data_IF_533237537291
#
_entry.id   IF_533237537291
#
_cell.length_a   1.000
_cell.length_b   1.000
_cell.length_c   1.000
_cell.angle_alpha   90.00
_cell.angle_beta   90.00
_cell.angle_gamma   90.00
#
_symmetry.space_group_name_H-M   'P 1'
#
loop_
_entity.id
_entity.type
_entity.pdbx_description
1 polymer ?
#
# COMPACT_ATOMS: atom_id res chain seq x y z
N UNK A 1 -19.87 23.09 -13.26
CA UNK A 1 -20.68 22.11 -12.77
C UNK A 1 -20.28 20.16 -12.65
N UNK A 2 -18.80 20.23 -12.47
CA UNK A 2 -17.77 18.63 -12.36
C UNK A 2 -16.99 18.82 -11.44
N UNK A 3 -17.17 20.11 -10.70
CA UNK A 3 -15.73 20.39 -9.95
C UNK A 3 -15.86 20.15 -8.32
N UNK A 4 -16.97 19.67 -8.21
CA UNK A 4 -17.59 19.33 -6.76
C UNK A 4 -17.74 18.01 -6.52
N UNK A 5 -17.96 17.32 -7.91
CA UNK A 5 -18.27 15.84 -7.76
C UNK A 5 -17.32 14.78 -7.84
N UNK A 6 -16.37 15.78 -7.79
CA UNK A 6 -14.50 14.69 -8.50
C UNK A 6 -14.53 13.68 -7.10
N UNK A 7 -15.19 13.57 -5.84
CA UNK A 7 -15.02 12.91 -5.03
C UNK A 7 -15.62 11.51 -5.02
N UNK A 8 -16.58 11.34 -5.99
CA UNK A 8 -17.84 10.25 -5.91
C UNK A 8 -17.56 9.53 -7.19
N UNK A 9 -16.02 10.13 -7.81
CA UNK A 9 -15.94 9.14 -8.75
C UNK A 9 -14.93 8.16 -8.86
N UNK A 10 -15.31 6.92 -8.95
CA UNK A 10 -14.51 5.12 -9.56
C UNK A 10 -14.03 5.22 -10.69
N UNK A 11 -13.50 4.09 -10.86
CA UNK A 11 -13.12 4.04 -12.44
C UNK A 11 -12.95 2.65 -12.44
N UNK A 12 -13.61 2.07 -13.09
CA UNK A 12 -13.42 0.26 -13.96
C UNK A 12 -12.13 0.63 -15.39
N UNK A 13 -11.61 -0.67 -15.46
CA UNK A 13 -10.52 -0.44 -16.31
C UNK A 13 -10.55 -1.66 -16.99
N UNK A 14 -11.59 -2.23 -17.96
CA UNK A 14 -10.94 -3.76 -18.78
C UNK A 14 -10.08 -3.39 -19.41
N UNK A 15 -8.95 -4.75 -19.33
CA UNK A 15 -7.87 -4.61 -20.19
C UNK A 15 -7.95 -6.63 -20.83
N UNK A 16 -7.20 -6.23 -22.12
CA UNK A 16 -7.35 -7.66 -22.66
C UNK A 16 -6.38 -7.55 -23.86
N UNK A 17 -5.58 -8.66 -24.27
CA UNK A 17 -4.36 -8.81 -24.85
C UNK A 17 -5.19 -10.02 -26.35
N UNK A 18 -4.51 -9.80 -27.18
CA UNK A 18 -5.05 -10.79 -28.46
C UNK A 18 -5.24 -12.16 -28.10
N UNK A 19 -4.37 -12.79 -27.50
CA UNK A 19 -4.62 -13.66 -26.52
C UNK A 19 -4.54 -14.53 -25.27
N UNK A 20 -5.47 -12.78 -24.40
CA UNK A 20 -5.19 -12.90 -22.96
C UNK A 20 -6.75 -12.42 -22.73
N UNK A 21 -7.60 -13.14 -21.90
CA UNK A 21 -8.88 -13.28 -21.20
C UNK A 21 -9.18 -11.07 -21.05
N UNK A 22 -10.22 -10.77 -20.99
CA UNK A 22 -10.37 -9.82 -20.50
C UNK A 22 -10.28 -9.55 -18.85
N UNK A 23 -9.73 -8.58 -18.51
CA UNK A 23 -9.56 -8.66 -17.30
C UNK A 23 -9.99 -7.15 -16.27
N UNK A 24 -10.86 -7.33 -15.49
CA UNK A 24 -11.19 -5.65 -14.71
C UNK A 24 -10.49 -6.06 -13.52
N UNK A 25 -9.87 -3.91 -13.37
CA UNK A 25 -9.35 -3.46 -12.22
C UNK A 25 -10.22 -2.12 -12.09
N UNK A 26 -10.30 -2.53 -10.60
CA UNK A 26 -11.00 -1.22 -9.78
C UNK A 26 -9.76 -0.66 -9.08
N UNK A 27 -9.03 0.37 -9.89
CA UNK A 27 -8.08 1.11 -9.07
C UNK A 27 -9.02 2.14 -8.14
N UNK A 28 -8.31 2.33 -7.01
CA UNK A 28 -8.84 3.49 -6.03
C UNK A 28 -8.12 4.98 -6.24
N UNK A 29 -6.90 4.60 -6.40
CA UNK A 29 -6.72 5.86 -7.13
C UNK A 29 -5.88 6.25 -8.47
N UNK A 30 -5.46 7.56 -9.10
CA UNK A 30 -4.74 7.83 -10.38
C UNK A 30 -3.81 8.34 -10.58
N UNK A 31 -2.99 8.13 -11.14
CA UNK A 31 -2.93 7.95 -12.25
C UNK A 31 -2.62 6.43 -11.34
N UNK A 32 -3.08 4.87 -12.42
CA UNK A 32 -2.54 4.01 -11.76
C UNK A 32 -1.82 2.90 -12.95
N UNK A 33 -0.65 2.34 -12.47
CA UNK A 33 0.28 1.92 -13.14
C UNK A 33 -0.49 0.36 -13.15
N UNK A 34 -0.42 -0.19 -14.22
CA UNK A 34 -0.89 -1.54 -14.48
C UNK A 34 0.78 -2.14 -14.70
N UNK A 35 0.68 -3.32 -13.37
CA UNK A 35 1.98 -4.28 -14.14
C UNK A 35 2.04 -5.71 -14.11
N UNK A 36 2.97 -6.24 -13.82
CA UNK A 36 3.10 -7.73 -14.75
C UNK A 36 2.24 -8.21 -15.83
N UNK A 37 2.78 -7.37 -16.81
CA UNK A 37 2.11 -7.72 -18.44
C UNK A 37 3.44 -8.24 -18.91
N UNK A 38 3.30 -8.93 -19.86
CA UNK A 38 4.34 -9.49 -20.72
C UNK A 38 5.17 -8.36 -21.96
N UNK A 39 6.42 -8.41 -21.90
CA UNK A 39 6.44 -7.63 -22.90
C UNK A 39 6.60 -8.11 -24.31
N UNK A 40 6.91 -6.64 -25.76
CA UNK A 40 6.36 -7.11 -26.58
C UNK A 40 5.30 -7.25 -27.22
N UNK A 41 4.14 -6.99 -26.60
CA UNK A 41 2.77 -7.49 -26.21
C UNK A 41 1.96 -6.64 -26.40
N UNK A 42 0.78 -6.61 -27.70
CA UNK A 42 -0.16 -5.68 -27.41
C UNK A 42 -1.11 -5.90 -26.42
N UNK A 43 -1.79 -4.67 -25.66
CA UNK A 43 -2.71 -4.55 -25.07
C UNK A 43 -3.84 -3.69 -25.41
N UNK A 44 -5.06 -3.93 -25.13
CA UNK A 44 -6.09 -2.98 -25.77
C UNK A 44 -6.92 -2.99 -24.38
N UNK A 45 -7.02 -1.47 -24.03
CA UNK A 45 -7.95 -1.15 -22.70
C UNK A 45 -9.18 -0.23 -22.83
N UNK A 46 -10.16 -0.20 -22.34
CA UNK A 46 -11.45 0.95 -22.15
C UNK A 46 -11.36 0.93 -20.91
N UNK A 47 -11.82 2.24 -20.01
CA UNK A 47 -12.16 2.59 -18.80
C UNK A 47 -13.59 3.08 -18.98
N UNK A 48 -14.63 3.01 -17.52
CA UNK A 48 -15.90 3.50 -17.63
C UNK A 48 -15.93 4.59 -16.18
N UNK A 49 -16.28 5.43 -16.21
CA UNK A 49 -16.79 5.79 -14.73
C UNK A 49 -17.79 5.39 -14.03
N UNK A 50 -17.45 5.34 -12.53
CA UNK A 50 -18.37 4.87 -11.53
C UNK A 50 -19.02 5.88 -10.94
N UNK A 51 -20.26 6.59 -10.42
CA UNK A 51 -20.23 7.14 -9.43
C UNK A 51 -20.69 6.34 -8.24
N UNK A 52 -20.01 6.23 -7.12
CA UNK A 52 -20.46 5.05 -6.40
C UNK A 52 -21.56 5.48 -5.34
N UNK A 53 -21.76 6.95 -5.15
CA UNK A 53 -22.95 6.82 -4.33
C UNK A 53 -24.32 6.76 -4.66
N UNK A 54 -24.57 6.82 -5.93
CA UNK A 54 -25.94 6.92 -7.08
C UNK A 54 -26.09 5.48 -7.90
N UNK A 55 -24.95 4.90 -7.93
CA UNK A 55 -24.49 3.39 -8.39
C UNK A 55 -24.65 3.44 -9.79
N UNK A 56 -24.72 4.70 -10.32
CA UNK A 56 -24.40 4.97 -11.57
C UNK A 56 -23.07 4.64 -12.08
N UNK A 57 -22.87 4.43 -13.64
CA UNK A 57 -22.09 4.50 -14.46
C UNK A 57 -22.17 4.78 -15.90
N UNK A 58 -20.84 5.21 -16.20
CA UNK A 58 -20.92 5.49 -17.94
C UNK A 58 -20.70 4.41 -19.03
N UNK A 59 -20.79 4.56 -19.85
CA UNK A 59 -20.67 3.85 -21.09
C UNK A 59 -18.80 3.26 -20.87
N UNK A 60 -18.76 2.48 -21.61
CA UNK A 60 -16.91 2.61 -21.65
C UNK A 60 -16.15 3.48 -22.52
N UNK A 61 -14.55 3.79 -22.26
CA UNK A 61 -14.09 5.08 -23.63
C UNK A 61 -14.14 4.12 -24.90
N UNK A 62 -13.86 4.70 -25.79
CA UNK A 62 -13.14 3.64 -27.17
C UNK A 62 -11.89 3.39 -26.41
N UNK A 63 -11.70 1.87 -26.85
CA UNK A 63 -11.04 1.01 -26.60
C UNK A 63 -9.35 1.37 -27.44
N UNK A 64 -8.25 1.90 -26.57
CA UNK A 64 -6.94 2.07 -26.95
C UNK A 64 -5.83 0.46 -26.68
N UNK A 65 -5.53 0.95 -27.93
CA UNK A 65 -4.62 -0.53 -27.67
C UNK A 65 -2.81 0.26 -27.94
N UNK A 66 -1.87 -0.49 -27.13
CA UNK A 66 -0.73 -0.19 -27.00
C UNK A 66 -0.12 -1.45 -26.97
N UNK A 67 1.32 -1.02 -26.97
CA UNK A 67 2.63 -2.14 -27.22
C UNK A 67 3.48 -1.91 -26.01
N UNK A 68 3.40 -2.99 -24.99
CA UNK A 68 4.88 -3.00 -24.29
C UNK A 68 5.94 -3.47 -24.76
N UNK A 69 7.01 -2.15 -24.48
CA UNK A 69 8.41 -2.58 -24.50
C UNK A 69 8.84 -3.89 -24.47
N UNK A 70 10.31 -3.52 -24.91
CA UNK A 70 11.25 -5.06 -24.79
C UNK A 70 11.39 -5.07 -23.59
N UNK A 71 11.79 -5.80 -22.60
CA UNK A 71 11.83 -6.19 -21.10
C UNK A 71 13.15 -5.28 -20.75
N UNK A 72 12.85 -4.44 -20.00
CA UNK A 72 14.06 -4.11 -19.52
C UNK A 72 15.43 -5.13 -18.90
N UNK A 73 16.63 -4.76 -18.87
CA UNK A 73 17.58 -5.31 -18.55
C UNK A 73 17.76 -6.19 -17.01
N UNK A 74 17.26 -4.83 -16.58
CA UNK A 74 17.12 -5.03 -14.92
C UNK A 74 15.72 -4.78 -14.29
N UNK A 75 15.55 -5.71 -13.58
CA UNK A 75 14.01 -6.19 -12.78
C UNK A 75 13.58 -5.07 -11.99
N UNK A 76 12.88 -4.64 -11.81
CA UNK A 76 12.15 -4.08 -10.67
C UNK A 76 12.31 -4.65 -9.50
N UNK A 77 12.30 -3.54 -8.60
CA UNK A 77 12.73 -3.78 -7.42
C UNK A 77 10.56 -5.00 -6.37
N UNK A 78 10.93 -5.90 -6.17
CA UNK A 78 9.47 -6.41 -5.39
C UNK A 78 9.70 -6.56 -3.97
N UNK A 79 8.15 -7.16 -3.53
CA UNK A 79 8.30 -7.07 -2.14
C UNK A 79 8.38 -6.38 -1.54
N UNK A 80 7.67 -4.90 -1.52
CA UNK A 80 8.03 -3.80 -0.58
C UNK A 80 7.31 -3.91 0.47
N UNK A 81 8.20 -3.86 1.32
CA UNK A 81 7.99 -4.15 3.02
C UNK A 81 8.12 -2.70 3.84
N UNK A 82 7.65 -2.90 4.99
CA UNK A 82 8.27 -2.16 5.82
C UNK A 82 8.11 -2.08 7.29
N UNK A 83 9.09 -2.00 7.74
CA UNK A 83 8.83 -2.29 8.96
C UNK A 83 9.36 -1.20 10.08
N UNK A 84 9.14 -1.49 11.55
CA UNK A 84 9.39 0.00 12.49
C UNK A 84 10.74 -0.44 13.55
N UNK A 85 11.35 0.29 13.89
CA UNK A 85 12.79 0.54 14.37
C UNK A 85 12.82 1.47 15.09
N UNK A 86 12.40 1.53 16.54
CA UNK A 86 12.43 3.24 17.47
C UNK A 86 11.13 3.77 16.39
N UNK A 87 11.65 5.35 16.29
CA UNK A 87 11.48 6.42 15.42
C UNK A 87 11.30 6.65 14.28
N UNK A 88 12.13 5.64 13.25
CA UNK A 88 12.51 5.65 12.06
C UNK A 88 11.38 3.75 11.73
N UNK A 89 11.12 4.31 10.19
CA UNK A 89 11.00 3.12 9.10
C UNK A 89 11.91 2.65 8.64
N UNK A 90 11.67 0.93 8.81
CA UNK A 90 13.13 0.23 7.94
C UNK A 90 11.96 -0.43 6.66
N UNK A 91 12.38 0.69 5.30
CA UNK A 91 12.01 -0.12 3.68
C UNK A 91 12.94 -1.06 3.47
N UNK A 92 12.24 -2.20 3.11
CA UNK A 92 13.23 -3.62 2.37
C UNK A 92 12.15 -3.89 1.13
N UNK A 93 12.97 -4.61 0.75
CA UNK A 93 12.30 -5.00 -0.62
C UNK A 93 13.14 -5.80 -1.71
N UNK A 94 12.91 -6.92 -2.70
CA UNK A 94 13.47 -7.72 -2.91
C UNK A 94 14.25 -7.39 -4.14
N UNK A 95 15.29 -8.14 -4.64
CA UNK A 95 15.95 -7.44 -6.20
C UNK A 95 16.73 -9.16 -6.69
N UNK A 96 16.70 -9.24 -7.37
CA UNK A 96 16.85 -10.36 -8.53
C UNK A 96 18.66 -10.17 -8.19
N UNK A 97 19.29 -9.16 -8.68
CA UNK A 97 20.86 -8.49 -8.86
C UNK A 97 21.59 -8.38 -7.54
N UNK A 98 22.74 -8.73 -7.52
CA UNK A 98 23.66 -8.02 -6.45
C UNK A 98 24.51 -6.83 -6.91
N UNK A 99 24.66 -6.19 -6.03
CA UNK A 99 25.56 -5.36 -6.67
C UNK A 99 24.97 -3.92 -7.15
N UNK A 100 23.92 -3.36 -6.71
CA UNK A 100 22.77 -2.66 -7.55
C UNK A 100 22.61 -1.28 -6.30
N UNK A 101 22.27 -0.16 -6.89
CA UNK A 101 22.29 1.33 -6.11
C UNK A 101 20.55 1.18 -6.46
N UNK A 102 20.10 1.37 -4.83
CA UNK A 102 18.79 1.61 -5.08
C UNK A 102 18.22 3.31 -4.76
N UNK A 103 17.32 3.90 -5.08
CA UNK A 103 16.36 4.92 -4.89
C UNK A 103 15.11 4.81 -4.36
N UNK A 104 14.38 5.71 -3.52
CA UNK A 104 12.93 5.11 -2.55
C UNK A 104 12.41 6.75 -3.05
N UNK A 105 11.53 6.48 -3.35
CA UNK A 105 10.25 7.79 -3.39
C UNK A 105 8.85 7.99 -2.89
N UNK A 106 8.52 8.67 -1.99
CA UNK A 106 7.20 8.35 -1.47
C UNK A 106 5.90 9.88 -2.32
N UNK A 107 5.11 9.55 -2.35
CA UNK A 107 3.66 10.41 -2.29
C UNK A 107 2.31 10.19 -1.89
N UNK A 108 2.19 11.51 -1.09
CA UNK A 108 0.77 11.42 -0.21
C UNK A 108 -0.30 11.00 -1.05
N UNK A 109 -0.82 9.92 0.00
CA UNK A 109 -2.20 9.37 -0.71
C UNK A 109 -3.45 10.68 -1.28
N UNK A 110 -3.38 11.95 -1.07
CA UNK A 110 -4.37 12.86 -1.20
C UNK A 110 -3.91 13.59 -2.92
N UNK A 111 -2.30 13.58 -2.59
CA UNK A 111 -1.89 13.89 -4.11
C UNK A 111 -2.36 13.14 -5.31
N UNK A 112 -2.67 12.09 -5.44
CA UNK A 112 -3.20 10.62 -6.13
C UNK A 112 -5.07 10.53 -6.18
N UNK A 113 -5.41 11.39 -5.64
CA UNK A 113 -6.75 11.45 -5.64
C UNK A 113 -7.28 12.93 -6.55
N UNK A 114 -6.45 12.66 -6.98
CA UNK A 114 -6.90 14.09 -8.23
C UNK A 114 -6.60 13.49 -9.30
N UNK A 115 -7.29 13.15 -10.59
CA UNK A 115 -6.95 13.20 -11.86
C UNK A 115 -5.62 13.80 -12.74
N UNK A 116 -4.77 13.12 -12.98
CA UNK A 116 -3.63 14.23 -13.90
C UNK A 116 -2.21 13.37 -14.26
N UNK A 117 -1.36 14.06 -14.50
CA UNK A 117 0.16 13.53 -14.12
C UNK A 117 0.67 13.83 -12.86
N UNK A 118 1.27 13.17 -11.92
CA UNK A 118 1.63 13.41 -10.78
C UNK A 118 3.44 13.15 -10.75
N UNK A 119 3.58 13.00 -11.85
CA UNK A 119 5.53 12.41 -11.76
C UNK A 119 6.51 13.46 -10.86
N UNK A 120 5.65 14.77 -10.82
CA UNK A 120 6.46 16.05 -10.36
C UNK A 120 5.94 15.77 -8.80
N UNK A 121 5.43 15.28 -8.37
CA UNK A 121 5.09 15.20 -7.13
C UNK A 121 5.49 14.20 -6.03
N UNK A 122 6.11 13.21 -7.00
CA UNK A 122 6.99 12.09 -5.89
C UNK A 122 8.46 12.87 -5.27
N UNK A 123 8.12 12.84 -3.89
CA UNK A 123 9.55 13.51 -3.55
C UNK A 123 10.67 12.26 -2.99
N UNK A 124 11.57 12.67 -2.95
CA UNK A 124 13.07 11.40 -2.70
C UNK A 124 12.77 11.40 -1.16
N UNK A 125 13.35 10.13 -1.26
CA UNK A 125 13.39 10.24 0.18
C UNK A 125 14.80 10.21 0.65
N UNK A 126 15.25 11.29 1.34
CA UNK A 126 17.25 12.01 1.20
C UNK A 126 17.57 10.46 1.43
N UNK A 127 17.82 9.88 2.91
CA UNK A 127 18.62 8.52 3.30
C UNK A 127 18.38 7.27 2.23
N UNK A 128 17.16 7.45 1.06
CA UNK A 128 17.55 6.14 0.62
C UNK A 128 17.54 6.33 -1.01
N UNK A 129 18.50 7.75 -1.51
CA UNK A 129 19.00 8.03 -2.45
C UNK A 129 19.58 7.39 -3.23
N UNK A 130 20.44 7.08 -2.61
CA UNK A 130 21.65 5.82 -3.14
C UNK A 130 22.12 4.73 -2.12
N UNK A 131 21.41 3.67 -2.05
CA UNK A 131 21.83 2.56 -0.84
C UNK A 131 22.23 1.58 -1.98
N UNK A 132 22.87 0.80 -1.64
CA UNK A 132 23.59 -0.58 -2.36
C UNK A 132 23.12 -1.41 -1.65
N UNK A 133 22.35 -1.55 -0.53
CA UNK A 133 21.41 -2.53 -0.04
C UNK A 133 20.11 -2.86 -0.13
N UNK A 134 19.18 -3.86 -0.13
CA UNK A 134 17.98 -4.38 -0.24
C UNK A 134 16.97 -3.62 0.49
N UNK A 135 17.34 -2.42 1.44
CA UNK A 135 16.67 -2.15 2.56
C UNK A 135 17.72 -0.49 2.84
N UNK A 136 16.33 0.23 3.35
CA UNK A 136 16.95 1.43 3.77
C UNK A 136 16.36 1.92 5.07
N UNK A 137 16.67 3.14 6.29
CA UNK A 137 16.14 3.22 7.03
C UNK A 137 15.93 4.73 6.63
N UNK A 138 14.72 5.44 7.39
CA UNK A 138 13.84 6.47 6.92
C UNK A 138 13.64 7.30 8.36
N UNK A 139 13.77 8.22 9.00
CA UNK A 139 12.78 8.75 9.87
C UNK A 139 11.28 9.06 10.00
N UNK A 140 10.68 8.91 11.04
CA UNK A 140 9.34 8.54 10.27
C UNK A 140 8.60 10.72 10.18
N UNK A 141 9.83 11.38 10.23
CA UNK A 141 9.24 13.04 10.21
C UNK A 141 9.38 13.24 8.79
N UNK A 142 10.03 11.92 8.25
CA UNK A 142 10.29 12.60 6.66
C UNK A 142 9.03 12.42 5.58
N UNK A 143 7.86 11.68 6.08
CA UNK A 143 6.73 11.85 5.93
C UNK A 143 5.87 12.48 6.67
N UNK A 144 5.39 13.55 5.89
CA UNK A 144 4.44 14.70 6.76
C UNK A 144 3.15 14.02 6.64
N UNK A 145 3.01 12.89 6.46
CA UNK A 145 1.10 12.62 6.28
C UNK A 145 0.86 11.14 6.49
N UNK A 146 0.11 10.39 7.33
CA UNK A 146 -0.51 9.59 7.88
C UNK A 146 -0.61 8.07 6.66
N UNK A 147 -0.81 8.90 5.48
CA UNK A 147 -1.23 7.27 4.65
C UNK A 147 -0.02 8.00 3.12
N UNK A 148 0.65 7.91 2.81
CA UNK A 148 1.41 7.75 1.63
C UNK A 148 1.14 6.42 1.15
N UNK A 149 2.22 6.38 -0.64
CA UNK A 149 2.44 5.53 -1.40
C UNK A 149 4.07 5.67 -1.59
N UNK A 150 4.86 4.62 -1.75
CA UNK A 150 6.10 4.21 -1.76
C UNK A 150 6.38 3.52 -3.21
N UNK A 151 8.00 3.78 -3.93
CA UNK A 151 8.21 3.18 -4.42
C UNK A 151 9.43 2.63 -4.69
N UNK A 152 10.09 2.26 -5.33
CA UNK A 152 11.56 2.03 -5.46
C UNK A 152 12.01 1.72 -6.85
N UNK A 153 13.39 2.26 -7.23
CA UNK A 153 14.08 1.65 -8.71
C UNK A 153 15.41 1.34 -8.20
N UNK A 154 15.58 0.46 -9.42
CA UNK A 154 17.14 0.14 -8.93
C UNK A 154 18.16 0.32 -10.24
N UNK A 155 19.31 0.58 -10.25
CA UNK A 155 20.17 1.24 -10.88
C UNK A 155 21.80 0.22 -10.92
N UNK A 156 21.97 0.22 -12.05
CA UNK A 156 23.60 -0.57 -11.86
C UNK A 156 24.71 0.54 -12.17
N UNK A 157 23.76 1.77 -12.30
CA UNK A 157 25.12 3.25 -12.53
C UNK A 157 25.02 3.80 -13.69
N UNK A 158 24.82 2.95 -14.91
CA UNK A 158 24.29 2.94 -16.28
C UNK A 158 23.43 3.22 -16.73
N UNK A 159 22.12 1.96 -16.64
CA UNK A 159 20.86 1.78 -16.68
C UNK A 159 19.95 1.82 -15.53
N UNK A 160 18.72 2.22 -15.66
CA UNK A 160 17.95 1.80 -14.20
C UNK A 160 16.81 1.46 -14.96
N UNK A 161 16.06 0.38 -13.64
CA UNK A 161 14.64 -0.22 -14.00
C UNK A 161 13.93 0.40 -13.91
N UNK A 162 12.67 0.59 -14.17
CA UNK A 162 11.74 0.70 -14.00
C UNK A 162 11.01 0.42 -12.40
N UNK A 163 10.14 1.76 -12.01
CA UNK A 163 10.02 1.98 -10.91
C UNK A 163 9.52 0.34 -10.51
N UNK A 164 9.42 0.40 -9.01
CA UNK A 164 8.51 -0.82 -8.80
C UNK A 164 7.37 -0.72 -8.51
N UNK A 165 6.46 -1.94 -8.51
CA UNK A 165 4.57 -1.54 -7.89
C UNK A 165 4.67 -0.73 -6.47
N UNK A 166 3.89 0.50 -6.53
CA UNK A 166 3.54 1.44 -5.15
C UNK A 166 2.88 0.58 -4.46
N UNK A 167 3.62 0.99 -3.16
CA UNK A 167 3.19 0.36 -1.76
C UNK A 167 2.62 1.28 -1.02
N UNK A 168 1.10 0.81 -0.70
CA UNK A 168 0.29 1.89 0.19
C UNK A 168 0.77 1.27 1.62
N UNK A 169 1.00 2.77 2.37
CA UNK A 169 1.58 2.85 3.75
C UNK A 169 1.00 3.51 4.97
N UNK A 170 0.30 2.84 5.57
CA UNK A 170 -0.33 3.85 6.50
C UNK A 170 0.07 3.75 7.91
N UNK A 171 0.40 4.87 8.71
CA UNK A 171 1.26 5.14 9.53
C UNK A 171 0.09 4.31 11.07
N UNK A 172 -0.82 4.62 10.72
CA UNK A 172 -1.34 4.32 11.75
C UNK A 172 -1.24 2.51 12.37
N UNK A 173 -0.91 1.71 10.76
CA UNK A 173 -0.86 0.61 11.24
C UNK A 173 0.72 0.28 12.19
N UNK A 174 1.30 1.57 12.03
CA UNK A 174 2.77 0.98 13.14
C UNK A 174 2.97 1.88 14.10
N UNK A 175 1.79 2.29 14.61
CA UNK A 175 2.01 2.71 15.66
C UNK A 175 1.72 1.70 17.05
N UNK A 176 2.66 1.67 17.68
CA UNK A 176 2.22 0.83 19.04
C UNK A 176 1.32 1.16 19.79
N UNK A 177 0.70 0.23 19.99
CA UNK A 177 -0.21 0.45 20.90
C UNK A 177 -0.25 -0.29 22.49
N UNK A 178 0.17 0.66 23.52
CA UNK A 178 0.50 0.02 24.68
C UNK A 178 -0.47 -0.99 25.15
N UNK A 179 0.31 -2.09 25.71
CA UNK A 179 -0.48 -3.30 26.51
C UNK A 179 -1.95 -3.17 26.94
N UNK A 180 -3.28 -3.83 27.11
CA UNK A 180 -4.01 -2.42 28.05
C UNK A 180 -3.44 -3.37 28.89
N UNK A 181 -4.41 -2.86 30.13
CA UNK A 181 -4.76 -2.90 31.51
C UNK A 181 -5.71 -3.82 32.23
N UNK A 182 -5.83 -5.27 32.46
CA UNK A 182 -6.92 -6.47 32.45
C UNK A 182 -6.95 -6.13 34.10
N UNK A 183 -7.93 -5.91 34.88
CA UNK A 183 -8.44 -6.69 36.23
C UNK A 183 -9.93 -7.58 35.89
N UNK A 184 -9.36 -8.63 36.88
CA UNK A 184 -10.48 -9.68 36.67
C UNK A 184 -10.96 -9.90 38.15
N UNK A 185 -12.42 -10.06 38.18
CA UNK A 185 -13.31 -10.01 39.91
C UNK A 185 -13.81 -11.73 39.52
N UNK A 186 -13.43 -12.48 40.77
CA UNK A 186 -14.51 -13.73 40.43
C UNK A 186 -15.72 -13.31 41.63
N UNK A 187 -16.67 -14.01 40.35
CA UNK A 187 -17.93 -13.34 40.87
C UNK A 187 -18.76 -15.02 41.05
N UNK A 188 -18.75 -16.08 42.04
CA UNK A 188 -19.05 -17.62 41.89
C UNK A 188 -18.85 -18.34 40.69
N UNK A 189 -19.29 -18.32 39.74
CA UNK A 189 -18.81 -19.46 38.45
C UNK A 189 -18.46 -18.61 37.63
N UNK A 190 -18.52 -17.25 37.54
CA UNK A 190 -17.81 -16.45 36.72
C UNK A 190 -16.93 -15.66 37.08
N UNK A 191 -16.12 -15.27 35.79
CA UNK A 191 -14.83 -13.96 36.01
C UNK A 191 -15.32 -12.75 35.31
N UNK A 192 -15.76 -11.82 35.67
CA UNK A 192 -15.47 -11.03 35.34
C UNK A 192 -14.20 -10.10 35.16
N UNK A 193 -14.46 -9.72 33.65
CA UNK A 193 -12.79 -9.07 33.26
C UNK A 193 -13.18 -7.69 32.63
N UNK A 194 -12.38 -7.15 33.19
CA UNK A 194 -12.68 -5.45 32.90
C UNK A 194 -11.12 -4.95 32.03
N UNK A 195 -11.16 -4.21 30.95
CA UNK A 195 -10.27 -4.19 30.14
C UNK A 195 -9.79 -2.52 30.11
N UNK A 196 -9.30 -2.31 30.87
CA UNK A 196 -8.87 -0.44 30.38
C UNK A 196 -7.42 0.18 30.08
N UNK A 197 -7.07 0.94 29.42
CA UNK A 197 -6.40 1.68 28.43
C UNK A 197 -5.28 2.63 29.51
N UNK A 198 -4.35 2.58 29.22
CA UNK A 198 -3.29 4.07 30.15
C UNK A 198 -3.65 5.23 29.14
N UNK A 199 -4.06 5.24 28.51
CA UNK A 199 -4.29 6.49 27.54
C UNK A 199 -5.72 6.45 27.08
N UNK A 200 -5.96 8.29 27.43
CA UNK A 200 -7.53 8.05 27.14
C UNK A 200 -8.37 8.29 25.57
N UNK A 201 -7.73 7.67 24.97
CA UNK A 201 -7.58 7.22 22.91
C UNK A 201 -8.12 5.95 22.60
N UNK A 202 -8.81 5.45 23.56
CA UNK A 202 -9.10 4.07 23.85
C UNK A 202 -10.80 3.48 23.15
N UNK A 203 -11.02 4.79 23.03
CA UNK A 203 -12.82 4.45 22.19
C UNK A 203 -12.47 3.90 20.85
N UNK A 204 -13.56 3.00 21.01
CA UNK A 204 -13.64 1.96 19.79
C UNK A 204 -12.56 1.29 19.28
N UNK A 205 -11.78 0.72 20.25
CA UNK A 205 -10.81 -0.67 20.18
C UNK A 205 -12.12 -1.63 20.60
N UNK A 206 -11.45 -2.42 19.87
CA UNK A 206 -11.81 -4.44 19.80
C UNK A 206 -11.34 -4.90 20.41
N UNK A 207 -11.26 -5.65 21.60
CA UNK A 207 -10.22 -6.41 22.28
C UNK A 207 -10.59 -7.70 22.33
N UNK A 208 -9.23 -8.75 22.27
CA UNK A 208 -9.38 -10.22 22.09
C UNK A 208 -8.97 -10.05 23.62
N UNK A 209 -9.75 -11.54 23.96
CA UNK A 209 -8.93 -11.83 25.51
C UNK A 209 -8.96 -13.65 25.43
N UNK A 210 -7.63 -14.09 25.58
CA UNK A 210 -7.19 -14.70 25.57
C UNK A 210 -7.33 -15.52 26.95
N UNK A 211 -7.65 -16.96 27.42
CA UNK A 211 -7.76 -17.11 28.78
C UNK A 211 -7.60 -19.02 28.52
N UNK A 212 -7.34 -19.74 29.56
CA UNK A 212 -6.71 -20.70 30.04
C UNK A 212 -6.08 -21.26 31.23
N UNK A 213 -6.83 -22.52 31.44
CA UNK A 213 -6.61 -23.15 32.89
C UNK A 213 -4.98 -23.52 33.00
N UNK A 214 -4.63 -23.11 34.32
CA UNK A 214 -2.99 -23.31 34.85
C UNK A 214 -2.32 -24.40 34.17
N UNK A 215 -3.46 -26.01 34.60
CA UNK A 215 -2.90 -26.60 34.22
C UNK A 215 -3.22 -26.95 32.77
N UNK A 216 -4.09 -26.63 32.21
CA UNK A 216 -4.03 -26.77 30.73
C UNK A 216 -3.46 -26.06 29.57
N UNK A 217 -2.62 -26.54 29.00
CA UNK A 217 -1.86 -25.73 27.47
C UNK A 217 -3.12 -25.84 26.12
N UNK A 218 -4.51 -25.38 26.98
CA UNK A 218 -5.49 -25.75 25.88
C UNK A 218 -5.98 -24.04 26.01
N UNK A 219 -5.46 -22.92 24.81
CA UNK A 219 -6.10 -21.26 25.24
C UNK A 219 -7.37 -21.27 24.44
N UNK A 220 -8.32 -20.62 25.17
CA UNK A 220 -9.39 -20.06 24.39
C UNK A 220 -9.66 -19.12 24.49
N UNK A 221 -10.24 -18.32 22.95
CA UNK A 221 -10.57 -16.52 22.68
C UNK A 221 -11.74 -16.01 23.09
N UNK A 222 -11.86 -15.06 23.24
CA UNK A 222 -12.88 -14.16 23.35
C UNK A 222 -13.04 -13.03 22.10
N UNK A 223 -13.90 -12.89 21.23
CA UNK A 223 -13.60 -11.48 20.41
C UNK A 223 -14.95 -10.17 20.74
#
# INVERSE_FOLDING_TARGET
MWAQEKRCFNYTIRIWGRSFPVREIKPMYFPKKISKLLPETTYCLEVRAVHTSLQRHSNYSSARCINTTVANKIPVPENLEVDVQGDSYVLKWDHAFANMTFKAQWIPVYSKSSPGNHSDKWKPIPTCANVQTTHCVSPRETFHTGTFFLRVQASDGNNTSFWSEEKLIDSQKYTLLPPPVIAVTPTGDSLLVYVSCKDSKCNGLIYEVIFWENTSNTEETLL
#
